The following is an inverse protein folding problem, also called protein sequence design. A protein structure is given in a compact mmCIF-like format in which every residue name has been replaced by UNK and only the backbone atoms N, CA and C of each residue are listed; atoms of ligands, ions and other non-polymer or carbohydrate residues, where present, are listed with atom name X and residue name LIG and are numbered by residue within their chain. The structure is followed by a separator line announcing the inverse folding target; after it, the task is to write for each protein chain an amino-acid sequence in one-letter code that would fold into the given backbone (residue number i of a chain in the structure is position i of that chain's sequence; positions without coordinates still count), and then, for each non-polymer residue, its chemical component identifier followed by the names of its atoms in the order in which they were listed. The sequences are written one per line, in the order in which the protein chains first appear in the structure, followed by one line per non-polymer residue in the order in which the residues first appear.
data_IF_442576931424
#
_entry.id   IF_442576931424
#
_cell.length_a   1.000
_cell.length_b   1.000
_cell.length_c   1.000
_cell.angle_alpha   90.00
_cell.angle_beta   90.00
_cell.angle_gamma   90.00
#
_symmetry.space_group_name_H-M   'P 1'
#
loop_
_entity.id
_entity.type
_entity.pdbx_description
1 polymer ?
#
# COMPACT_ATOMS: atom_id res chain seq x y z
N UNK A 1 -73.84 -13.01 5.40
CA UNK A 1 -72.62 -11.80 5.78
C UNK A 1 -71.71 -12.92 6.00
N UNK A 2 -70.45 -12.98 4.92
CA UNK A 2 -69.47 -13.12 5.06
C UNK A 2 -68.15 -12.65 5.33
N UNK A 3 -67.13 -12.56 6.16
CA UNK A 3 -66.28 -11.57 6.63
C UNK A 3 -64.98 -12.22 6.26
N UNK A 4 -64.67 -11.74 5.25
CA UNK A 4 -63.26 -12.03 4.85
C UNK A 4 -62.30 -11.34 5.66
N UNK A 5 -61.43 -12.15 6.65
CA UNK A 5 -60.35 -11.88 6.95
C UNK A 5 -58.88 -11.77 6.00
N UNK A 6 -58.52 -10.20 5.65
CA UNK A 6 -57.43 -10.08 4.77
C UNK A 6 -56.47 -9.93 6.24
N UNK A 7 -55.55 -11.02 5.95
CA UNK A 7 -53.89 -11.33 6.51
C UNK A 7 -53.11 -10.40 6.01
N UNK A 8 -52.69 -9.07 6.70
CA UNK A 8 -51.61 -8.74 6.06
C UNK A 8 -49.85 -8.97 6.37
N UNK A 9 -49.18 -10.33 5.81
CA UNK A 9 -48.30 -10.11 5.71
C UNK A 9 -46.80 -9.65 5.94
N UNK A 10 -46.49 -9.31 7.21
CA UNK A 10 -45.09 -8.39 6.69
C UNK A 10 -43.92 -8.87 6.82
N UNK A 11 -43.16 -8.96 5.50
CA UNK A 11 -42.01 -8.72 4.88
C UNK A 11 -41.25 -8.44 5.60
N UNK A 12 -40.28 -9.07 6.84
CA UNK A 12 -39.32 -8.51 7.33
C UNK A 12 -38.55 -8.58 6.51
N UNK A 13 -38.07 -7.73 5.34
CA UNK A 13 -36.33 -7.45 4.57
C UNK A 13 -35.10 -7.66 5.75
N UNK A 14 -34.98 -8.20 5.86
CA UNK A 14 -33.26 -8.38 6.27
C UNK A 14 -32.50 -7.39 5.46
N UNK A 15 -32.03 -6.17 5.90
CA UNK A 15 -31.21 -5.55 5.93
C UNK A 15 -29.55 -6.19 5.98
N UNK A 16 -28.96 -6.83 5.13
CA UNK A 16 -27.50 -7.23 5.34
C UNK A 16 -27.27 -5.36 4.74
N UNK A 17 -26.14 -5.30 5.67
CA UNK A 17 -25.50 -3.86 5.28
C UNK A 17 -23.99 -4.53 3.86
N UNK A 18 -24.56 -3.71 2.87
CA UNK A 18 -24.52 -3.84 1.47
C UNK A 18 -22.97 -3.01 1.79
N UNK A 19 -21.92 -3.39 2.39
CA UNK A 19 -20.49 -2.60 1.99
C UNK A 19 -20.29 -2.04 0.88
N UNK A 20 -20.86 -0.97 0.25
CA UNK A 20 -19.97 -0.46 -0.92
C UNK A 20 -18.83 -0.47 -1.54
N UNK A 21 -17.42 -0.52 -0.43
CA UNK A 21 -16.39 -0.75 -0.74
C UNK A 21 -16.04 -2.44 -1.32
N UNK A 22 -15.06 -2.29 -1.73
CA UNK A 22 -14.64 -3.32 -2.37
C UNK A 22 -13.92 -4.28 -1.47
N UNK A 23 -13.86 -5.47 -0.88
CA UNK A 23 -13.25 -6.23 -0.23
C UNK A 23 -12.33 -7.31 -1.33
N UNK A 24 -11.14 -7.13 -1.40
CA UNK A 24 -10.08 -8.23 -2.28
C UNK A 24 -10.04 -9.41 -1.32
N UNK A 25 -9.71 -9.69 -0.04
CA UNK A 25 -9.89 -11.03 0.67
C UNK A 25 -10.40 -10.71 2.20
N UNK A 26 -10.39 -11.33 3.42
CA UNK A 26 -11.03 -11.72 4.57
C UNK A 26 -10.33 -12.66 5.42
N UNK A 27 -9.94 -12.87 6.26
CA UNK A 27 -9.62 -13.69 7.06
C UNK A 27 -10.00 -13.26 8.45
N UNK A 28 -11.13 -14.40 9.22
CA UNK A 28 -11.25 -14.42 10.66
C UNK A 28 -10.04 -15.25 10.76
N UNK A 29 -9.00 -14.64 11.92
CA UNK A 29 -8.30 -15.29 13.28
C UNK A 29 -8.89 -15.45 14.35
N UNK A 30 -9.70 -16.45 14.86
CA UNK A 30 -10.24 -16.64 16.18
C UNK A 30 -9.10 -17.35 17.19
N UNK A 31 -9.36 -16.49 18.18
CA UNK A 31 -8.80 -16.92 19.54
C UNK A 31 -8.90 -17.92 20.10
N UNK A 32 -7.63 -18.33 20.59
CA UNK A 32 -8.10 -19.49 21.32
C UNK A 32 -9.39 -19.36 22.55
N UNK A 33 -9.49 -18.56 23.48
CA UNK A 33 -10.53 -18.08 24.32
C UNK A 33 -11.05 -16.79 23.81
N UNK A 34 -11.78 -16.55 22.92
CA UNK A 34 -12.74 -15.06 22.28
C UNK A 34 -13.15 -14.50 23.74
N UNK A 35 -12.51 -13.66 23.73
CA UNK A 35 -13.25 -12.44 24.60
C UNK A 35 -13.77 -11.00 23.64
N UNK A 36 -12.82 -10.96 22.46
CA UNK A 36 -12.74 -9.36 22.02
C UNK A 36 -12.94 -9.82 20.47
N UNK A 37 -13.22 -9.14 19.45
CA UNK A 37 -12.91 -9.27 18.11
C UNK A 37 -12.57 -7.94 17.47
N UNK A 38 -11.00 -7.19 17.31
CA UNK A 38 -11.08 -6.47 16.46
C UNK A 38 -10.80 -6.61 14.88
N UNK A 39 -11.67 -5.55 13.84
CA UNK A 39 -11.76 -5.66 12.69
C UNK A 39 -10.84 -4.76 12.17
N UNK A 40 -9.61 -4.75 11.47
CA UNK A 40 -9.00 -4.60 10.86
C UNK A 40 -8.79 -4.26 9.41
N UNK A 41 -9.11 -3.51 9.10
CA UNK A 41 -8.60 -2.86 7.63
C UNK A 41 -7.36 -2.51 7.07
N UNK A 42 -6.79 -3.31 5.95
CA UNK A 42 -5.41 -3.54 5.76
C UNK A 42 -5.01 -3.46 3.96
N UNK A 43 -4.37 -2.43 3.27
CA UNK A 43 -3.86 -2.99 2.00
C UNK A 43 -2.45 -3.18 2.29
N UNK A 44 -2.50 -4.76 2.96
CA UNK A 44 -1.08 -5.50 2.98
C UNK A 44 -2.33 -7.23 2.81
N UNK A 45 -1.66 -7.75 2.22
CA UNK A 45 -1.98 -9.53 1.85
C UNK A 45 -1.90 -9.82 3.16
N UNK A 46 -3.11 -10.69 3.36
CA UNK A 46 -3.32 -11.67 3.96
C UNK A 46 -1.90 -12.45 4.47
N UNK A 47 -1.01 -13.14 3.98
CA UNK A 47 0.26 -13.58 3.28
C UNK A 47 1.42 -12.65 4.26
N UNK A 48 1.07 -11.54 3.78
CA UNK A 48 2.22 -10.82 4.66
C UNK A 48 2.26 -10.32 6.46
N UNK A 49 0.62 -10.54 6.17
CA UNK A 49 0.34 -10.11 7.66
C UNK A 49 -0.09 -11.55 8.41
N UNK A 50 -0.40 -12.61 8.03
CA UNK A 50 -0.56 -14.07 8.99
C UNK A 50 0.60 -14.03 10.04
N UNK A 51 1.65 -13.97 10.04
CA UNK A 51 3.15 -14.34 10.99
C UNK A 51 2.72 -13.16 12.20
N UNK A 52 2.35 -11.63 11.73
CA UNK A 52 2.15 -10.87 12.76
C UNK A 52 1.07 -10.93 13.57
N UNK A 53 -0.64 -11.29 12.85
CA UNK A 53 -1.44 -11.56 13.50
C UNK A 53 -1.42 -12.82 14.26
N UNK A 54 -0.99 -13.75 14.28
CA UNK A 54 -0.95 -15.16 15.30
C UNK A 54 0.53 -14.97 15.85
N UNK A 55 1.83 -14.03 16.11
CA UNK A 55 2.19 -14.00 16.85
C UNK A 55 1.70 -12.77 18.15
N UNK A 56 0.61 -11.85 17.44
CA UNK A 56 -0.36 -10.71 18.84
C UNK A 56 -0.91 -11.76 19.37
N UNK A 57 -1.94 -12.61 18.45
CA UNK A 57 -2.66 -13.77 19.17
C UNK A 57 -1.78 -14.55 20.14
N UNK A 58 -0.81 -14.64 20.28
CA UNK A 58 -0.26 -15.50 21.13
C UNK A 58 0.66 -14.76 22.39
N UNK A 59 0.05 -14.08 22.60
CA UNK A 59 0.52 -13.03 23.58
C UNK A 59 -0.74 -12.10 24.18
N UNK A 60 -1.75 -12.56 23.43
CA UNK A 60 -2.99 -11.57 23.48
C UNK A 60 -4.49 -12.74 23.24
N UNK A 61 -4.16 -14.03 23.87
CA UNK A 61 -5.29 -14.82 23.49
C UNK A 61 -6.67 -14.94 23.36
N UNK A 62 -7.29 -13.82 24.11
CA UNK A 62 -8.56 -13.62 24.24
C UNK A 62 -8.86 -13.17 22.87
N UNK A 63 -8.63 -12.33 22.23
CA UNK A 63 -8.47 -11.37 20.77
C UNK A 63 -8.35 -11.81 19.43
N UNK A 64 -9.37 -12.15 19.25
CA UNK A 64 -10.26 -12.51 17.85
C UNK A 64 -9.49 -11.40 16.81
N UNK A 65 -8.85 -11.82 15.52
CA UNK A 65 -8.74 -10.55 14.74
C UNK A 65 -9.09 -11.08 13.74
N UNK A 66 -10.25 -9.78 12.48
CA UNK A 66 -11.11 -10.21 11.67
C UNK A 66 -10.32 -9.33 10.93
N UNK A 67 -9.39 -9.97 9.91
CA UNK A 67 -8.92 -8.76 8.60
C UNK A 67 -9.25 -8.94 7.95
N UNK A 68 -9.47 -7.77 6.83
CA UNK A 68 -9.93 -7.46 5.42
C UNK A 68 -9.00 -6.54 4.60
N UNK A 69 -8.92 -7.18 4.08
CA UNK A 69 -7.67 -6.24 2.51
C UNK A 69 -8.68 -5.86 1.45
N UNK A 70 -8.31 -4.68 1.49
CA UNK A 70 -8.76 -3.92 0.42
C UNK A 70 -7.82 -3.03 -0.27
N UNK A 71 -7.99 -2.37 -1.29
CA UNK A 71 -6.62 -1.39 -2.09
C UNK A 71 -6.95 0.26 -1.11
N UNK A 72 -6.12 0.44 -1.55
CA UNK A 72 -6.06 2.04 -0.45
C UNK A 72 -6.95 2.96 -0.77
N UNK A 73 -7.74 2.84 -2.02
CA UNK A 73 -8.57 3.69 -2.07
C UNK A 73 -9.62 3.09 -1.54
N UNK A 74 -9.88 1.65 -1.57
CA UNK A 74 -11.08 1.39 -0.92
C UNK A 74 -11.34 1.50 0.91
N UNK A 75 -9.92 1.36 1.19
CA UNK A 75 -9.64 1.89 2.56
C UNK A 75 -9.76 3.15 3.11
N UNK A 76 -10.13 4.02 2.17
CA UNK A 76 -10.48 5.39 2.28
C UNK A 76 -11.70 5.82 1.97
N UNK A 77 -12.62 5.08 1.21
CA UNK A 77 -13.89 4.75 0.82
C UNK A 77 -14.52 4.61 2.24
N UNK A 78 -14.27 3.18 2.79
CA UNK A 78 -14.50 2.45 3.92
C UNK A 78 -14.48 3.35 5.27
N UNK A 79 -13.45 4.63 5.49
CA UNK A 79 -13.31 4.95 6.38
C UNK A 79 -14.50 6.33 6.44
N UNK A 80 -13.85 7.26 4.76
CA UNK A 80 -14.33 8.42 4.40
C UNK A 80 -15.66 8.77 4.17
N UNK A 81 -16.47 7.30 3.34
CA UNK A 81 -17.58 7.74 2.94
C UNK A 81 -18.72 7.13 3.62
N UNK A 82 -17.89 5.57 3.73
CA UNK A 82 -19.11 5.06 4.69
C UNK A 82 -19.31 4.75 6.48
N UNK A 83 -18.09 5.65 6.49
CA UNK A 83 -18.03 5.09 8.19
C UNK A 83 -17.78 3.98 8.92
N UNK A 84 -17.43 3.08 8.34
CA UNK A 84 -16.91 1.41 8.48
C UNK A 84 -16.46 1.58 9.99
N UNK A 85 -16.87 0.16 10.96
CA UNK A 85 -16.76 0.30 11.90
C UNK A 85 -15.27 -0.78 11.73
N UNK A 86 -14.51 -0.20 11.68
CA UNK A 86 -12.94 -0.93 11.98
C UNK A 86 -12.48 -0.25 13.19
N UNK A 87 -11.70 -1.29 13.89
CA UNK A 87 -11.16 -1.08 14.91
C UNK A 87 -9.42 -0.48 14.59
N UNK A 88 -8.77 -1.01 13.25
CA UNK A 88 -7.41 -0.66 13.43
C UNK A 88 -7.32 -0.17 11.36
N UNK A 89 -6.95 0.87 11.15
CA UNK A 89 -6.62 0.74 9.47
C UNK A 89 -4.94 1.33 9.35
N UNK A 90 -5.11 0.11 8.10
CA UNK A 90 -3.12 0.33 7.36
C UNK A 90 -3.58 0.30 6.81
N UNK A 91 -2.56 1.01 6.36
CA UNK A 91 -2.47 1.39 4.33
C UNK A 91 -0.68 1.57 4.03
N UNK A 92 -0.99 1.66 2.81
CA UNK A 92 0.74 2.02 2.08
C UNK A 92 0.52 3.24 1.17
N UNK A 93 -0.76 3.71 1.07
CA UNK A 93 -0.81 4.81 1.01
C UNK A 93 -1.46 6.24 1.97
N UNK A 94 0.17 6.38 2.00
CA UNK A 94 0.66 7.82 3.12
C UNK A 94 -0.09 8.85 3.55
N UNK A 95 -0.22 9.47 2.08
CA UNK A 95 -1.16 10.44 1.53
C UNK A 95 -2.58 10.55 1.76
N UNK A 96 -3.21 9.33 1.53
CA UNK A 96 -4.87 8.72 2.08
C UNK A 96 -4.86 8.78 3.51
N UNK A 97 -3.77 7.90 4.12
CA UNK A 97 -3.96 8.36 5.53
C UNK A 97 -4.15 9.27 6.34
N UNK A 98 -3.36 10.24 5.94
CA UNK A 98 -2.87 11.53 5.98
C UNK A 98 -3.74 12.35 5.94
N UNK A 99 -4.75 12.57 5.21
CA UNK A 99 -6.24 12.61 4.60
C UNK A 99 -6.68 12.31 5.57
N UNK A 100 -6.88 11.39 6.19
CA UNK A 100 -7.90 10.92 7.09
C UNK A 100 -7.82 11.07 8.21
N UNK A 101 -6.70 11.02 8.74
CA UNK A 101 -6.40 11.96 10.22
C UNK A 101 -6.22 13.08 10.19
N UNK A 102 -6.14 14.27 9.11
CA UNK A 102 -6.45 15.44 9.34
C UNK A 102 -7.50 16.14 9.31
N UNK A 103 -8.31 15.15 8.56
CA UNK A 103 -10.01 15.48 8.26
C UNK A 103 -10.76 15.02 9.88
N UNK A 104 -10.03 14.45 11.26
CA UNK A 104 -10.68 13.93 12.05
C UNK A 104 -10.98 12.87 12.23
N UNK A 105 -10.94 11.41 10.98
CA UNK A 105 -11.01 10.31 11.67
C UNK A 105 -10.34 9.60 12.22
N UNK A 106 -9.06 10.14 12.78
CA UNK A 106 -8.79 9.31 13.82
C UNK A 106 -8.32 9.68 15.49
N UNK A 107 -8.36 8.62 16.31
CA UNK A 107 -7.95 9.15 17.78
C UNK A 107 -6.93 9.50 17.78
N UNK A 108 -6.22 9.93 18.88
CA UNK A 108 -4.87 10.33 19.78
C UNK A 108 -4.34 9.20 20.16
N UNK A 109 -3.30 8.32 20.05
CA UNK A 109 -2.40 7.47 20.92
C UNK A 109 -1.20 7.65 21.05
N UNK A 110 -1.11 7.71 22.30
CA UNK A 110 0.23 7.74 23.23
C UNK A 110 0.49 6.41 24.48
N UNK A 111 1.72 6.19 23.84
CA UNK A 111 2.32 4.89 24.36
C UNK A 111 3.90 5.10 24.58
N UNK A 112 4.43 4.24 25.06
CA UNK A 112 6.27 4.17 25.53
C UNK A 112 6.49 3.64 23.83
N UNK A 113 6.06 3.01 22.85
CA UNK A 113 6.32 3.07 21.50
C UNK A 113 6.36 3.80 20.45
N UNK A 114 4.66 4.51 20.57
CA UNK A 114 4.88 5.40 19.38
C UNK A 114 5.27 6.83 20.23
N UNK A 115 5.97 6.87 21.40
CA UNK A 115 6.78 8.16 21.81
C UNK A 115 8.22 7.87 20.76
N UNK A 116 8.99 6.19 20.71
CA UNK A 116 10.18 6.20 20.49
C UNK A 116 9.96 6.49 18.68
N UNK A 117 9.04 6.38 17.91
CA UNK A 117 8.78 6.99 16.52
C UNK A 117 9.84 8.43 16.44
N UNK A 118 10.26 8.36 15.05
CA UNK A 118 11.12 10.09 15.18
C UNK A 118 9.74 11.05 14.46
N UNK A 119 10.04 11.97 14.27
CA UNK A 119 9.10 13.07 13.79
C UNK A 119 8.67 12.60 12.24
N UNK A 120 9.34 12.02 11.42
CA UNK A 120 9.11 11.82 10.25
C UNK A 120 8.27 10.79 9.90
N UNK A 121 7.93 9.48 10.64
CA UNK A 121 7.44 8.05 11.06
C UNK A 121 6.03 8.46 11.63
N UNK A 122 5.43 9.79 12.39
CA UNK A 122 4.43 10.05 13.18
C UNK A 122 4.13 10.71 12.83
N UNK A 123 2.81 11.16 12.60
CA UNK A 123 1.97 12.71 12.58
C UNK A 123 1.15 12.91 13.88
N UNK A 124 0.62 14.20 14.66
CA UNK A 124 -0.08 14.42 15.73
C UNK A 124 -0.26 13.34 16.66
N UNK A 125 0.11 11.69 16.78
CA UNK A 125 0.08 11.13 17.46
C UNK A 125 -1.02 10.24 17.48
N UNK A 126 -1.22 10.59 15.96
CA UNK A 126 -2.32 9.81 15.44
C UNK A 126 -2.48 8.86 14.46
N UNK A 127 -1.48 9.13 13.82
CA UNK A 127 -0.56 8.18 12.44
C UNK A 127 0.34 7.77 12.69
N UNK A 128 1.06 6.31 12.85
CA UNK A 128 2.44 5.58 13.12
C UNK A 128 2.33 4.93 11.85
N UNK A 129 3.90 5.02 10.93
CA UNK A 129 5.06 4.38 10.97
C UNK A 129 5.38 2.95 11.51
N UNK A 130 5.20 1.84 10.52
CA UNK A 130 5.94 0.90 10.70
C UNK A 130 6.81 0.15 10.29
N UNK A 131 7.12 0.23 8.92
CA UNK A 131 7.91 -0.55 7.53
C UNK A 131 8.06 1.22 7.24
N UNK A 132 9.74 0.24 6.15
CA UNK A 132 10.17 1.54 5.53
C UNK A 132 10.42 0.70 3.89
N UNK A 133 9.66 0.76 2.81
CA UNK A 133 9.55 0.32 1.70
C UNK A 133 9.94 0.84 0.60
N UNK A 134 11.32 0.72 -0.05
CA UNK A 134 11.41 0.84 -0.91
C UNK A 134 10.46 0.85 -1.99
N UNK A 135 10.28 1.56 -3.23
CA UNK A 135 10.30 1.67 -4.24
C UNK A 135 11.37 0.75 -5.44
N UNK A 136 11.08 -0.10 -6.22
CA UNK A 136 11.83 -0.60 -6.91
C UNK A 136 11.54 -0.51 -8.44
N UNK A 137 12.32 -1.20 -8.94
CA UNK A 137 12.74 -1.46 -10.85
C UNK A 137 12.62 -2.77 -10.50
N UNK A 138 11.75 -3.75 -11.27
CA UNK A 138 11.85 -4.96 -11.19
C UNK A 138 11.80 -5.73 -12.76
N UNK A 139 12.93 -6.37 -13.16
CA UNK A 139 12.84 -6.88 -14.10
C UNK A 139 13.00 -8.56 -14.41
N UNK A 140 12.86 -9.05 -15.65
CA UNK A 140 12.36 -10.35 -16.19
C UNK A 140 14.22 -10.90 -16.49
N UNK A 141 14.69 -11.75 -15.89
CA UNK A 141 16.53 -12.47 -16.20
C UNK A 141 16.36 -12.46 -17.62
N UNK A 142 14.80 -13.19 -18.19
CA UNK A 142 15.26 -13.73 -19.30
C UNK A 142 15.12 -13.02 -20.05
N UNK A 143 13.72 -11.61 -20.42
CA UNK A 143 13.93 -10.79 -21.19
C UNK A 143 15.00 -9.49 -21.39
N UNK A 144 15.55 -9.55 -20.44
CA UNK A 144 16.77 -8.58 -20.14
C UNK A 144 18.30 -9.61 -20.76
N UNK A 145 18.11 -10.56 -21.00
CA UNK A 145 19.22 -11.61 -21.54
C UNK A 145 19.88 -10.63 -22.54
N UNK A 146 21.11 -10.52 -22.14
CA UNK A 146 21.77 -9.62 -23.45
C UNK A 146 21.90 -8.05 -23.52
N UNK A 147 20.86 -7.56 -22.33
CA UNK A 147 20.81 -6.12 -22.70
C UNK A 147 21.29 -5.49 -21.21
N UNK A 148 22.04 -4.13 -20.95
CA UNK A 148 22.54 -3.81 -20.03
C UNK A 148 21.33 -3.25 -19.31
N UNK A 149 21.71 -3.80 -18.10
CA UNK A 149 20.70 -3.36 -16.80
C UNK A 149 20.70 -1.58 -16.32
N UNK A 150 19.64 -1.12 -16.56
CA UNK A 150 19.68 0.52 -16.40
C UNK A 150 20.12 0.71 -14.56
N UNK A 151 21.04 2.07 -14.32
CA UNK A 151 21.18 2.11 -13.33
C UNK A 151 20.48 3.43 -12.82
N UNK A 152 19.66 4.26 -13.90
CA UNK A 152 18.65 5.09 -13.27
C UNK A 152 17.84 5.78 -14.12
N UNK A 153 16.75 6.34 -13.87
CA UNK A 153 15.38 6.49 -15.10
C UNK A 153 16.35 6.95 -16.31
N UNK A 154 17.11 8.14 -16.32
CA UNK A 154 17.43 8.49 -18.13
C UNK A 154 18.55 7.12 -18.77
N UNK A 155 18.93 6.18 -18.04
CA UNK A 155 19.67 5.03 -18.35
C UNK A 155 18.19 4.07 -19.57
N UNK A 156 17.18 3.87 -18.02
CA UNK A 156 15.92 3.18 -18.38
C UNK A 156 15.35 4.26 -19.70
N UNK A 157 15.15 5.24 -19.64
CA UNK A 157 14.52 6.36 -21.43
C UNK A 157 15.41 5.65 -22.14
N UNK A 158 16.49 5.67 -21.97
CA UNK A 158 17.61 5.44 -23.22
C UNK A 158 17.21 3.89 -23.88
N UNK A 159 17.27 3.05 -22.45
CA UNK A 159 16.76 1.61 -22.88
C UNK A 159 15.68 1.26 -23.38
N UNK A 160 14.41 1.57 -23.23
CA UNK A 160 13.10 1.74 -23.67
C UNK A 160 13.12 2.37 -25.48
N UNK A 161 13.75 3.22 -25.88
CA UNK A 161 14.04 4.00 -26.78
C UNK A 161 14.57 3.18 -28.01
N UNK A 162 15.60 2.47 -27.42
CA UNK A 162 16.94 1.65 -28.72
C UNK A 162 16.18 0.41 -28.83
N UNK A 163 15.18 -0.07 -27.68
CA UNK A 163 14.34 -1.69 -27.48
C UNK A 163 13.03 -1.55 -27.51
N UNK A 164 12.23 -0.89 -28.72
CA UNK A 164 11.04 -0.99 -28.16
C UNK A 164 10.29 -2.04 -28.64
N UNK A 165 10.91 -2.66 -29.74
CA UNK A 165 10.16 -4.63 -29.73
C UNK A 165 10.45 -5.19 -29.09
N UNK A 166 11.46 -4.82 -27.43
CA UNK A 166 11.42 -6.00 -26.37
C UNK A 166 10.21 -5.31 -25.48
N UNK A 167 10.09 -4.22 -25.67
CA UNK A 167 9.58 -3.51 -24.10
C UNK A 167 7.63 -2.80 -24.63
N UNK A 168 7.36 -3.01 -26.17
CA UNK A 168 6.19 -2.81 -26.54
C UNK A 168 4.86 -4.08 -25.81
N UNK A 169 4.07 -3.32 -25.28
CA UNK A 169 3.40 -3.80 -24.34
C UNK A 169 4.17 -4.76 -22.80
N UNK A 170 5.14 -5.00 -23.00
CA UNK A 170 5.51 -5.52 -21.73
C UNK A 170 6.31 -4.36 -20.13
N UNK A 171 5.87 -3.59 -20.52
CA UNK A 171 6.19 -2.57 -19.22
C UNK A 171 5.21 -2.75 -18.47
N UNK A 172 5.26 -2.58 -17.07
CA UNK A 172 3.98 -2.15 -16.16
C UNK A 172 4.64 -1.50 -14.61
N UNK A 173 3.40 -0.72 -14.92
CA UNK A 173 2.96 0.20 -13.66
C UNK A 173 1.91 0.06 -13.10
N UNK A 174 1.96 1.38 -11.95
CA UNK A 174 0.71 1.21 -11.50
C UNK A 174 -0.71 2.60 -12.10
N UNK A 175 -1.85 1.91 -12.54
CA UNK A 175 -3.11 3.02 -12.68
C UNK A 175 -3.62 3.93 -11.71
N UNK A 176 -2.56 4.94 -11.65
CA UNK A 176 -2.27 6.00 -10.44
C UNK A 176 -4.00 6.37 -10.53
N UNK A 177 -4.80 6.49 -11.25
CA UNK A 177 -6.41 6.57 -11.28
C UNK A 177 -7.06 6.07 -9.68
N UNK A 178 -6.52 4.49 -10.09
CA UNK A 178 -7.52 3.84 -8.60
C UNK A 178 -6.37 2.76 -8.26
N UNK A 179 -5.36 3.79 -8.22
CA UNK A 179 -4.17 2.51 -7.02
C UNK A 179 -3.72 3.89 -6.18
N UNK A 180 -4.20 4.25 -5.13
CA UNK A 180 -3.29 5.27 -4.23
C UNK A 180 -2.03 4.84 -3.92
N UNK A 181 -1.31 4.32 -3.77
CA UNK A 181 0.06 3.76 -3.73
C UNK A 181 0.78 4.51 -5.02
N UNK A 182 0.18 4.07 -6.17
CA UNK A 182 0.87 4.70 -7.09
C UNK A 182 0.60 6.14 -7.77
N UNK A 183 -0.65 6.44 -7.04
CA UNK A 183 -1.18 8.24 -7.15
C UNK A 183 0.15 8.47 -5.95
N UNK A 184 0.60 7.90 -5.36
CA UNK A 184 1.56 8.80 -4.40
C UNK A 184 2.85 8.41 -4.87
N UNK A 185 3.47 7.21 -5.53
CA UNK A 185 4.86 6.95 -5.84
C UNK A 185 4.67 7.74 -7.13
N UNK A 186 4.17 8.45 -8.42
CA UNK A 186 4.05 9.45 -9.15
C UNK A 186 4.05 10.37 -8.62
N UNK A 187 3.30 11.10 -7.62
CA UNK A 187 3.62 12.13 -7.57
C UNK A 187 4.90 12.71 -6.64
N UNK A 188 4.98 11.61 -6.09
CA UNK A 188 6.83 12.18 -5.52
C UNK A 188 7.79 12.10 -6.58
N UNK A 189 7.59 10.95 -7.25
CA UNK A 189 8.53 10.87 -8.60
C UNK A 189 8.68 12.26 -9.28
N UNK A 190 6.90 12.98 -9.46
CA UNK A 190 7.13 14.12 -10.43
C UNK A 190 7.70 15.66 -9.28
N UNK A 191 8.08 15.31 -8.13
CA UNK A 191 8.91 16.36 -7.66
C UNK A 191 10.33 16.28 -7.55
N UNK A 192 10.56 14.86 -7.86
CA UNK A 192 11.93 14.44 -7.54
C UNK A 192 12.58 14.83 -8.87
N UNK A 193 12.29 14.86 -10.07
CA UNK A 193 12.58 14.53 -10.76
C UNK A 193 11.82 15.13 -12.42
N UNK A 194 12.68 16.10 -13.43
CA UNK A 194 11.55 16.39 -14.60
C UNK A 194 11.61 15.18 -15.27
N UNK A 195 12.35 13.99 -15.20
CA UNK A 195 12.87 12.95 -16.27
C UNK A 195 11.23 12.11 -15.61
N UNK A 196 10.71 12.07 -14.44
CA UNK A 196 9.14 11.35 -14.70
C UNK A 196 8.13 11.44 -15.72
N UNK A 197 8.28 12.67 -15.86
CA UNK A 197 7.14 12.64 -17.27
C UNK A 197 8.32 12.29 -18.44
N UNK A 198 9.38 12.68 -19.00
CA UNK A 198 9.80 11.94 -20.07
C UNK A 198 9.73 10.48 -19.81
N UNK A 199 9.96 9.19 -19.07
CA UNK A 199 9.79 8.29 -18.77
C UNK A 199 8.58 7.97 -18.98
N UNK A 200 7.71 8.71 -18.15
CA UNK A 200 5.72 8.61 -18.40
C UNK A 200 5.46 8.64 -19.91
N UNK A 201 5.89 9.72 -20.48
CA UNK A 201 5.78 9.35 -22.13
C UNK A 201 6.45 8.76 -22.94
N UNK A 202 7.88 7.84 -22.80
CA UNK A 202 8.30 6.60 -23.30
C UNK A 202 7.49 5.52 -23.08
N UNK A 203 6.82 5.43 -21.74
CA UNK A 203 6.40 4.26 -20.93
C UNK A 203 5.14 4.52 -22.19
N UNK A 204 4.15 5.53 -22.23
CA UNK A 204 3.45 5.45 -22.89
C UNK A 204 3.25 4.77 -23.99
N UNK A 205 4.03 5.54 -24.83
CA UNK A 205 4.59 5.04 -26.64
C UNK A 205 5.08 3.41 -26.22
N UNK A 206 4.88 3.07 -25.37
CA UNK A 206 5.19 1.34 -24.99
C UNK A 206 4.31 0.50 -24.93
N UNK A 207 2.90 1.04 -24.86
CA UNK A 207 1.32 0.69 -24.65
C UNK A 207 1.49 -0.52 -23.05
N UNK A 208 2.21 0.54 -22.01
CA UNK A 208 2.37 0.12 -20.87
C UNK A 208 1.02 -0.20 -20.45
N UNK A 209 1.63 -1.28 -19.79
CA UNK A 209 -0.19 -2.36 -19.03
C UNK A 209 0.04 -1.66 -17.80
N UNK A 210 -1.66 -0.93 -16.97
CA UNK A 210 -1.59 -0.61 -15.86
C UNK A 210 -2.56 -1.55 -14.82
N UNK A 211 -1.77 -1.75 -13.58
CA UNK A 211 -1.96 -2.48 -12.21
C UNK A 211 -2.51 -1.78 -11.49
N UNK A 212 -3.11 -2.15 -10.43
CA UNK A 212 -3.82 -1.86 -9.24
C UNK A 212 -2.65 -2.26 -7.87
N UNK A 213 -2.01 -3.31 -8.02
CA UNK A 213 -0.99 -3.97 -7.16
C UNK A 213 0.50 -4.06 -7.29
N UNK A 214 1.34 -4.20 -6.74
CA UNK A 214 2.61 -4.84 -6.98
C UNK A 214 2.75 -5.83 -7.12
N UNK A 215 2.02 -6.88 -6.58
CA UNK A 215 2.24 -8.29 -6.36
C UNK A 215 1.72 -9.19 -7.99
N UNK A 216 0.61 -8.19 -8.40
CA UNK A 216 0.36 -8.61 -10.09
C UNK A 216 1.59 -8.18 -11.25
N UNK A 217 2.15 -6.85 -11.02
CA UNK A 217 3.07 -6.91 -12.04
C UNK A 217 4.27 -8.00 -11.93
N UNK A 218 4.83 -8.45 -10.72
CA UNK A 218 5.66 -8.61 -10.11
C UNK A 218 5.49 -10.32 -10.54
N UNK A 219 4.62 -10.80 -10.39
CA UNK A 219 4.28 -11.97 -10.96
C UNK A 219 4.30 -12.21 -12.19
N UNK A 220 3.56 -10.75 -13.41
CA UNK A 220 3.37 -11.00 -14.86
C UNK A 220 4.85 -10.82 -15.28
N UNK A 221 5.66 -10.24 -14.49
CA UNK A 221 7.22 -9.98 -14.98
C UNK A 221 8.27 -11.31 -14.22
N UNK A 222 7.62 -12.09 -13.41
CA UNK A 222 8.11 -13.47 -13.22
C UNK A 222 7.61 -14.50 -14.40
N UNK A 223 6.82 -14.36 -14.96
CA UNK A 223 6.09 -15.09 -16.01
C UNK A 223 6.16 -14.22 -17.32
N UNK A 224 7.48 -13.77 -17.44
CA UNK A 224 7.65 -13.13 -18.73
C UNK A 224 6.56 -12.48 -19.45
N UNK A 225 5.20 -11.92 -18.91
CA UNK A 225 4.63 -11.48 -19.75
C UNK A 225 5.02 -10.03 -19.64
N UNK A 226 5.71 -9.33 -18.43
CA UNK A 226 6.34 -8.41 -18.56
C UNK A 226 7.81 -8.11 -18.37
N UNK A 227 8.58 -7.55 -19.22
CA UNK A 227 9.83 -7.40 -19.78
C UNK A 227 10.63 -6.28 -17.86
N UNK A 228 9.66 -5.71 -17.32
CA UNK A 228 10.24 -4.97 -16.19
C UNK A 228 8.74 -4.23 -15.88
N UNK A 229 8.86 -4.33 -14.24
CA UNK A 229 7.99 -3.44 -13.52
C UNK A 229 8.37 -2.01 -13.31
N UNK A 230 7.65 -1.46 -13.00
CA UNK A 230 8.26 -0.09 -12.93
C UNK A 230 7.93 0.64 -11.27
N UNK A 231 7.73 0.97 -10.25
CA UNK A 231 7.66 1.44 -8.94
C UNK A 231 7.33 0.49 -7.75
N UNK A 232 7.27 -0.91 -8.20
CA UNK A 232 6.82 -1.78 -7.58
C UNK A 232 7.13 -1.71 -5.83
N UNK A 233 6.63 -1.93 -5.08
CA UNK A 233 7.45 -2.52 -3.16
C UNK A 233 8.50 -3.87 -3.70
N UNK A 234 9.44 -3.28 -3.40
CA UNK A 234 10.94 -3.87 -2.91
C UNK A 234 10.66 -4.93 -2.10
N UNK A 235 10.09 -5.08 -1.10
CA UNK A 235 9.39 -6.22 0.24
C UNK A 235 8.86 -7.45 -0.96
N UNK A 236 7.57 -6.96 -1.67
CA UNK A 236 7.01 -7.74 -2.80
C UNK A 236 8.00 -8.92 -3.67
N UNK A 237 8.67 -7.92 -4.24
CA UNK A 237 10.03 -8.58 -4.87
C UNK A 237 10.90 -9.45 -4.19
N UNK A 238 11.80 -8.84 -3.08
CA UNK A 238 12.47 -10.03 -2.03
C UNK A 238 11.66 -11.19 -1.42
N UNK A 239 10.49 -10.66 -1.59
CA UNK A 239 9.36 -12.27 -1.24
C UNK A 239 9.36 -13.33 -1.80
N UNK A 240 9.02 -13.22 -3.60
CA UNK A 240 8.87 -13.51 -4.43
C UNK A 240 10.23 -14.36 -5.03
N UNK A 241 11.52 -13.20 -5.09
CA UNK A 241 12.77 -14.01 -5.17
C UNK A 241 13.42 -15.15 -4.32
N UNK A 242 12.95 -15.00 -2.72
CA UNK A 242 13.20 -15.87 -1.93
C UNK A 242 12.63 -17.19 -2.16
N UNK A 243 11.13 -17.49 -2.80
CA UNK A 243 10.93 -18.81 -3.49
C UNK A 243 10.92 -19.18 -4.69
N UNK A 244 11.32 -18.40 -5.60
CA UNK A 244 11.48 -18.38 -7.24
C UNK A 244 12.99 -17.33 -7.69
N UNK A 245 13.67 -17.67 -8.61
CA UNK A 245 14.67 -17.48 -9.34
C UNK A 245 13.69 -16.95 -10.82
N UNK A 246 14.36 -15.36 -11.12
CA UNK A 246 14.06 -15.50 -12.29
C UNK A 246 13.92 -14.01 -12.46
N UNK A 247 13.79 -13.17 -11.64
CA UNK A 247 13.79 -11.81 -11.50
C UNK A 247 14.65 -11.35 -11.27
N UNK A 248 15.04 -10.04 -11.34
CA UNK A 248 15.75 -8.87 -10.66
C UNK A 248 15.46 -8.06 -10.50
N UNK A 249 15.95 -7.42 -8.94
CA UNK A 249 15.56 -6.13 -8.54
C UNK A 249 16.68 -5.27 -8.56
N UNK A 250 16.51 -4.09 -9.44
CA UNK A 250 17.21 -3.06 -9.91
C UNK A 250 17.25 -1.74 -8.81
N UNK A 251 18.03 -1.65 -7.93
CA UNK A 251 18.69 -0.33 -7.20
C UNK A 251 18.66 0.68 -8.55
N UNK A 252 17.72 1.73 -8.15
CA UNK A 252 18.17 2.86 -8.77
C UNK A 252 19.12 3.54 -8.39
N UNK A 253 19.88 4.05 -8.64
CA UNK A 253 20.90 4.99 -7.87
C UNK A 253 20.87 6.62 -8.17
N UNK A 254 19.70 6.63 -8.66
CA UNK A 254 19.36 8.28 -9.03
C UNK A 254 18.71 8.93 -7.73
N UNK A 255 17.46 8.02 -7.88
CA UNK A 255 17.08 8.20 -6.25
C UNK A 255 16.15 7.10 -6.11
N UNK A 256 15.80 6.70 -5.33
CA UNK A 256 14.44 5.54 -4.54
C UNK A 256 13.40 6.48 -3.81
N UNK A 257 12.30 6.10 -3.91
CA UNK A 257 11.15 6.79 -3.41
C UNK A 257 11.44 5.68 -2.16
N UNK A 258 11.49 5.84 -0.51
CA UNK A 258 10.79 4.86 0.46
C UNK A 258 9.32 5.49 1.19
N UNK A 259 8.66 4.54 0.81
CA UNK A 259 7.25 4.82 1.95
C UNK A 259 7.57 4.37 2.87
N UNK A 260 6.39 4.63 3.76
CA UNK A 260 6.03 3.71 5.30
C UNK A 260 4.70 3.80 4.92
N UNK A 261 4.22 1.67 5.60
CA UNK A 261 3.32 1.27 5.93
C UNK A 261 2.38 1.83 7.23
N UNK A 262 1.48 2.76 7.38
CA UNK A 262 1.33 3.32 8.46
C UNK A 262 -0.33 2.85 9.20
N UNK A 263 -0.39 2.85 10.16
CA UNK A 263 -1.62 2.41 10.67
C UNK A 263 -2.18 3.64 12.19
N UNK A 264 -3.72 3.74 11.88
CA UNK A 264 -3.85 4.58 12.92
C UNK A 264 -5.57 3.88 13.56
N UNK A 265 -5.75 4.57 14.48
CA UNK A 265 -7.27 3.96 15.31
C UNK A 265 -8.40 5.44 15.03
N UNK A 266 -9.20 4.71 14.06
CA UNK A 266 -10.37 4.95 13.71
C UNK A 266 -11.11 5.94 14.57
N UNK A 267 -11.99 7.06 14.58
CA UNK A 267 -12.59 7.90 15.73
C UNK A 267 -13.80 7.23 16.30
N UNK A 268 -14.63 6.30 15.08
CA UNK A 268 -15.74 5.18 15.93
C UNK A 268 -14.90 3.90 15.82
N UNK A 269 -13.71 3.71 16.60
CA UNK A 269 -13.44 2.18 16.84
C UNK A 269 -14.05 1.48 18.35
N UNK A 270 -14.68 0.71 18.19
CA UNK A 270 -15.50 -0.13 18.65
C UNK A 270 -14.43 -0.69 20.52
N UNK A 271 -12.83 -0.73 19.64
CA UNK A 271 -11.51 -1.69 20.62
C UNK A 271 -10.68 -0.98 20.66
N UNK A 272 -10.57 0.88 21.26
CA UNK A 272 -9.39 1.75 20.69
C UNK A 272 -8.03 0.98 21.48
N UNK A 273 -8.64 0.20 22.64
CA UNK A 273 -7.32 -0.54 23.47
C UNK A 273 -6.45 -0.93 22.70
N UNK A 274 -7.00 -2.07 22.18
CA UNK A 274 -6.72 -3.54 21.43
C UNK A 274 -6.24 -2.74 19.92
N UNK A 275 -6.78 -1.75 19.64
CA UNK A 275 -5.59 -1.41 18.85
C UNK A 275 -4.79 -0.72 18.65
N UNK A 276 -4.71 0.26 19.63
CA UNK A 276 -3.40 0.29 20.29
C UNK A 276 -2.70 -0.31 20.94
N UNK A 277 -3.02 -1.57 21.60
CA UNK A 277 -1.77 -2.50 21.77
C UNK A 277 -1.29 -3.29 20.37
N UNK A 278 -1.85 -3.37 19.04
CA UNK A 278 -1.27 -4.04 17.85
C UNK A 278 -0.80 -2.88 17.59
N UNK A 279 -0.91 -1.20 17.46
CA UNK A 279 0.14 -0.67 17.20
C UNK A 279 1.42 -0.72 17.77
N UNK A 280 1.17 -0.90 19.50
CA UNK A 280 2.47 -1.43 20.08
C UNK A 280 3.30 -2.55 20.17
N UNK A 281 2.24 -3.37 19.56
CA UNK A 281 3.11 -5.04 18.97
C UNK A 281 4.17 -4.50 17.96
N UNK A 282 3.05 -3.82 16.84
CA UNK A 282 3.91 -3.52 15.23
C UNK A 282 5.19 -3.15 15.47
N UNK A 283 5.39 -1.73 16.44
CA UNK A 283 6.35 -1.25 16.93
C UNK A 283 7.17 -1.48 18.05
N UNK A 284 6.91 -2.38 18.77
CA UNK A 284 7.79 -2.94 19.52
C UNK A 284 8.88 -3.93 19.18
N UNK A 285 10.18 -3.36 19.91
CA UNK A 285 11.56 -4.50 19.34
C UNK A 285 11.54 -5.33 19.06
N UNK A 286 10.86 -6.60 19.33
CA UNK A 286 11.13 -7.67 19.20
C UNK A 286 10.35 -7.96 17.92
N UNK A 287 9.26 -7.11 17.48
CA UNK A 287 8.46 -7.23 16.09
C UNK A 287 9.50 -6.86 15.49
N UNK A 288 9.84 -5.51 15.71
CA UNK A 288 10.82 -4.53 14.18
C UNK A 288 12.17 -5.21 14.04
N UNK A 289 12.74 -6.43 14.68
CA UNK A 289 13.88 -6.97 14.88
C UNK A 289 14.11 -8.40 14.02
N UNK A 290 12.26 -8.90 14.05
CA UNK A 290 12.22 -9.71 13.02
C UNK A 290 10.98 -9.81 11.92
N UNK A 291 10.85 -8.39 11.85
CA UNK A 291 9.66 -7.77 10.61
C UNK A 291 10.00 -8.30 9.35
N UNK A 292 11.49 -8.15 9.12
CA UNK A 292 12.14 -8.06 7.87
C UNK A 292 12.05 -9.78 7.07
N UNK A 293 12.65 -10.75 8.39
CA UNK A 293 12.77 -12.28 8.25
C UNK A 293 11.07 -13.06 8.05
N UNK A 294 10.43 -12.35 8.86
CA UNK A 294 9.04 -13.45 9.45
C UNK A 294 7.90 -12.52 8.58
N UNK A 295 8.14 -11.62 7.48
CA UNK A 295 6.88 -10.67 6.00
C UNK A 295 7.36 -10.39 5.41
N UNK A 296 8.83 -10.07 5.12
CA UNK A 296 9.53 -9.63 4.15
C UNK A 296 9.50 -8.01 4.03
N UNK A 297 8.72 -7.22 5.26
CA UNK A 297 8.65 -5.95 5.20
C UNK A 297 9.72 -5.38 6.13
N UNK A 298 10.70 -4.24 5.35
CA UNK A 298 11.50 -3.72 6.33
C UNK A 298 11.13 -2.83 7.06
N UNK A 299 11.62 -2.98 8.43
CA UNK A 299 11.11 -2.01 9.56
C UNK A 299 11.51 -0.82 9.80
N UNK A 300 10.82 0.07 10.55
CA UNK A 300 10.48 2.04 10.69
C UNK A 300 11.91 1.98 11.15
N UNK A 301 12.33 1.67 12.22
CA UNK A 301 13.90 1.85 13.13
C UNK A 301 15.17 1.19 12.36
N UNK A 302 15.07 0.61 11.18
CA UNK A 302 16.39 0.50 10.62
C UNK A 302 16.43 2.16 9.77
N UNK A 303 17.55 2.60 10.25
CA UNK A 303 17.31 4.38 9.78
C UNK A 303 17.70 3.84 8.42
N UNK A 304 17.09 4.41 7.52
CA UNK A 304 17.87 4.78 5.79
C UNK A 304 19.00 4.84 6.40
N UNK A 305 20.12 3.85 6.03
CA UNK A 305 21.72 4.24 6.56
C UNK A 305 21.85 5.08 5.40
N UNK A 306 22.84 6.38 6.33
CA UNK A 306 23.90 7.29 5.77
C UNK A 306 24.65 6.79 4.29
N UNK A 307 24.78 5.49 4.37
CA UNK A 307 25.62 4.80 3.20
C UNK A 307 24.56 4.76 2.18
N UNK A 308 23.39 4.62 1.56
CA UNK A 308 22.70 4.80 0.73
C UNK A 308 21.90 6.02 -0.18
N UNK A 309 22.73 7.11 -0.18
CA UNK A 309 22.47 8.39 -0.96
C UNK A 309 21.23 8.50 -1.84
N UNK A 310 20.93 7.58 -2.53
CA UNK A 310 19.58 7.57 -2.99
C UNK A 310 18.02 7.57 -2.47
N UNK A 311 18.24 7.02 -1.41
CA UNK A 311 17.49 7.13 -0.43
C UNK A 311 16.26 8.31 -0.54
N UNK A 312 14.80 8.27 -0.30
CA UNK A 312 13.94 9.33 -0.42
C UNK A 312 12.77 8.93 0.22
N UNK A 313 13.32 8.74 1.67
CA UNK A 313 11.92 8.71 2.57
C UNK A 313 10.70 9.65 2.83
N UNK A 314 9.65 9.09 2.31
CA UNK A 314 8.43 9.87 2.26
C UNK A 314 7.82 10.51 3.94
N UNK A 315 7.96 11.52 4.09
CA UNK A 315 7.72 12.32 5.52
C UNK A 315 6.38 12.07 5.65
N UNK A 316 5.64 11.72 6.94
CA UNK A 316 4.24 12.20 7.16
C UNK A 316 4.25 13.51 7.82
N UNK A 317 3.00 13.91 7.09
CA UNK A 317 2.90 15.66 7.22
C UNK A 317 1.53 15.90 6.77
N UNK A 318 1.69 17.75 6.48
CA UNK A 318 1.11 18.44 5.22
C UNK A 318 1.43 18.10 4.28
N UNK A 319 2.61 17.88 3.70
CA UNK A 319 3.02 18.63 2.34
C UNK A 319 2.33 16.67 1.45
N UNK A 320 2.17 15.31 2.08
CA UNK A 320 1.76 14.83 1.71
C UNK A 320 -0.21 15.37 1.06
N UNK A 321 -0.74 16.21 1.93
CA UNK A 321 -1.78 16.55 1.59
C UNK A 321 -2.19 17.37 -0.13
N UNK A 322 -0.68 18.02 -0.42
CA UNK A 322 -0.85 19.00 -1.76
C UNK A 322 -1.13 18.75 -3.18
N UNK A 323 -0.82 17.19 -3.22
CA UNK A 323 -1.68 16.70 -4.32
C UNK A 323 -3.05 16.14 -4.65
N UNK A 324 -3.22 16.04 -3.17
CA UNK A 324 -4.85 15.49 -2.88
C UNK A 324 -6.14 16.28 -3.08
N UNK A 325 -5.36 17.81 -3.13
CA UNK A 325 -6.48 19.46 -3.40
C UNK A 325 -6.71 18.96 -4.90
N UNK A 326 -8.10 19.13 -5.05
CA UNK A 326 -8.86 18.45 -5.59
C UNK A 326 -8.43 19.30 -7.44
N UNK A 327 -7.89 20.37 -7.38
CA UNK A 327 -7.86 20.81 -8.82
C UNK A 327 -6.08 20.18 -9.34
N UNK A 328 -5.73 20.44 -8.09
CA UNK A 328 -3.74 20.05 -8.15
C UNK A 328 -3.80 18.12 -9.00
N UNK A 329 -4.51 17.60 -8.35
CA UNK A 329 -5.40 16.21 -8.49
C UNK A 329 -6.27 16.26 -9.54
N UNK A 330 -6.58 16.91 -10.36
CA UNK A 330 -7.54 16.61 -11.62
C UNK A 330 -6.36 16.73 -12.55
N UNK A 331 -5.46 18.16 -12.20
CA UNK A 331 -4.21 18.92 -12.89
C UNK A 331 -3.15 17.42 -13.47
N UNK A 332 -2.60 16.75 -12.35
CA UNK A 332 -2.02 15.88 -12.18
C UNK A 332 -2.62 14.74 -13.08
N UNK A 333 -3.69 13.88 -12.75
CA UNK A 333 -4.41 12.78 -13.34
C UNK A 333 -4.51 13.27 -14.85
N UNK A 334 -4.72 14.51 -15.16
CA UNK A 334 -4.55 15.15 -17.01
C UNK A 334 -3.20 14.73 -17.66
N UNK A 335 -2.47 15.39 -16.93
CA UNK A 335 -0.92 15.15 -17.40
C UNK A 335 -0.45 13.66 -17.57
N UNK A 336 -0.51 13.00 -16.58
CA UNK A 336 -0.57 11.61 -16.38
C UNK A 336 -0.96 10.43 -17.27
N UNK A 337 -2.26 10.56 -17.71
CA UNK A 337 -3.06 10.71 -18.91
C UNK A 337 -2.82 11.07 -19.98
N UNK A 338 -2.58 12.16 -20.16
CA UNK A 338 -2.03 12.34 -21.72
C UNK A 338 -0.18 11.51 -21.99
N UNK A 339 0.09 11.76 -20.66
CA UNK A 339 1.57 11.16 -21.12
C UNK A 339 1.23 9.39 -21.41
N UNK A 340 0.90 8.72 -20.25
CA UNK A 340 0.72 7.34 -20.63
C UNK A 340 0.10 6.46 -21.50
N UNK A 341 -1.12 7.56 -22.09
CA UNK A 341 -2.00 6.99 -23.19
C UNK A 341 -1.91 8.07 -24.44
N UNK A 342 -1.04 7.63 -25.18
CA UNK A 342 -0.69 8.35 -26.36
C UNK A 342 -2.14 7.37 -27.63
N UNK A 343 -3.13 8.24 -28.00
CA UNK A 343 -3.81 7.90 -29.36
C UNK A 343 -2.96 7.68 -30.76
#
# INVERSE_FOLDING_TARGET
MRVTLFSIGMILSSFHPSFAFEVEDRRLYTAPMPTQTIRVISTADIAAFDPLIRTFQSINQGITVDYTVASSTEVMAAIYEEGAPFDLVISSAMDLQTKLVNDGFAQQYVSPQTAQLPGWAKWQDQLFSFTQEPAALVISDALFAGLEIPKNREQLIDLLRVHPEIFDQRIGTYDVRTSGLGYLFATQDSRNTDSFWRLTEVMGRLNTQLYCCSGAMIDDVYQGRLALAYNVLGSYAENRLAHEPGITIVPMQDYVTVMMRTAFIPQNAQYPDVAGRMIDFLLSKPTQESLAETTGLPPVFDGASDKQKALRPIRLGPGLLVFLDRLKRQAFLRNWENSIRQE
#
